data_IF_282795553823
#
_entry.id   IF_282795553823
#
_cell.length_a   1.000
_cell.length_b   1.000
_cell.length_c   1.000
_cell.angle_alpha   90.00
_cell.angle_beta   90.00
_cell.angle_gamma   90.00
#
_symmetry.space_group_name_H-M   'P 1'
#
loop_
_entity.id
_entity.type
_entity.pdbx_description
1 polymer ?
#
# COMPACT_ATOMS: atom_id res chain seq x y z
N UNK A 1 -13.83 2.94 -0.16
CA UNK A 1 -12.36 2.80 0.80
C UNK A 1 -13.02 1.34 1.66
N UNK A 2 -11.97 0.75 2.55
CA UNK A 2 -12.87 -0.72 2.92
C UNK A 2 -12.25 -0.98 4.25
N UNK A 3 -12.82 -1.34 5.23
CA UNK A 3 -12.41 -1.15 7.02
C UNK A 3 -11.90 -2.39 6.62
N UNK A 4 -11.31 -2.71 8.23
CA UNK A 4 -10.26 -3.78 8.55
C UNK A 4 -10.32 -4.79 7.90
N UNK A 5 -11.32 -5.31 8.60
CA UNK A 5 -12.55 -6.93 8.11
C UNK A 5 -12.75 -6.58 6.59
N UNK A 6 -12.31 -5.91 5.88
CA UNK A 6 -12.31 -6.06 4.66
C UNK A 6 -14.02 -5.54 3.65
N UNK A 7 -14.45 -5.27 4.58
CA UNK A 7 -16.00 -4.46 4.36
C UNK A 7 -15.71 -3.52 3.81
N UNK A 8 -16.63 -3.55 2.60
CA UNK A 8 -17.09 -2.26 1.73
C UNK A 8 -17.32 -0.95 2.77
N UNK A 9 -17.08 0.39 3.05
CA UNK A 9 -17.73 1.01 3.72
C UNK A 9 -18.99 1.91 2.90
N UNK A 10 -19.14 1.62 1.51
CA UNK A 10 -19.96 1.98 0.69
C UNK A 10 -19.48 3.16 0.17
N UNK A 11 -20.23 4.16 -0.52
CA UNK A 11 -19.70 5.15 -1.11
C UNK A 11 -19.92 6.72 -0.50
N UNK A 12 -19.03 7.19 -0.47
CA UNK A 12 -19.32 8.46 0.89
C UNK A 12 -19.90 9.69 -0.44
N UNK A 13 -20.61 10.83 -0.26
CA UNK A 13 -21.00 11.85 -0.62
C UNK A 13 -20.34 12.78 -0.95
N UNK A 14 -19.96 13.11 -1.96
CA UNK A 14 -18.77 14.84 -2.21
C UNK A 14 -18.71 15.54 -0.84
N UNK A 15 -20.34 15.79 -0.32
CA UNK A 15 -20.75 17.07 0.87
C UNK A 15 -19.91 16.08 2.00
N UNK A 16 -20.25 14.76 2.10
CA UNK A 16 -19.35 14.36 3.30
C UNK A 16 -17.98 14.47 3.21
N UNK A 17 -17.42 14.68 2.07
CA UNK A 17 -15.68 14.85 1.83
C UNK A 17 -15.72 15.68 2.08
N UNK A 18 -16.27 17.26 1.60
CA UNK A 18 -15.60 18.36 1.91
C UNK A 18 -16.00 18.74 3.42
N UNK A 19 -16.93 17.91 4.11
CA UNK A 19 -17.25 18.60 5.32
C UNK A 19 -15.86 17.98 6.26
N UNK A 20 -15.24 16.31 6.00
CA UNK A 20 -14.14 15.93 6.31
C UNK A 20 -12.62 16.78 6.09
N UNK A 21 -13.13 17.78 4.95
CA UNK A 21 -11.27 18.52 4.82
C UNK A 21 -11.91 19.37 5.58
N UNK A 22 -12.96 20.25 5.67
CA UNK A 22 -13.52 21.47 6.50
C UNK A 22 -13.38 21.26 8.17
N UNK A 23 -13.50 20.24 8.49
CA UNK A 23 -13.58 20.02 9.81
C UNK A 23 -11.62 19.24 10.36
N UNK A 24 -10.95 19.52 9.11
CA UNK A 24 -9.67 19.06 9.37
C UNK A 24 -8.83 17.31 9.45
N UNK A 25 -10.17 16.51 9.57
CA UNK A 25 -9.66 15.25 9.31
C UNK A 25 -9.33 14.59 8.50
N UNK A 26 -9.21 15.49 7.06
CA UNK A 26 -8.66 14.72 5.73
C UNK A 26 -7.78 15.71 5.43
N UNK A 27 -6.58 15.73 4.54
CA UNK A 27 -5.84 16.24 3.70
C UNK A 27 -6.55 16.42 2.07
N UNK A 28 -7.07 17.07 1.57
CA UNK A 28 -7.31 16.70 -0.02
C UNK A 28 -6.54 17.37 -0.39
N UNK A 29 -6.00 16.80 -1.78
CA UNK A 29 -5.03 17.28 -3.01
C UNK A 29 -5.74 17.62 -4.18
N UNK A 30 -5.69 18.29 -4.66
CA UNK A 30 -6.57 19.41 -5.87
C UNK A 30 -5.37 19.01 -7.00
N UNK A 31 -6.02 18.87 -8.41
CA UNK A 31 -5.44 18.70 -9.49
C UNK A 31 -5.02 20.21 -10.14
N UNK A 32 -4.03 20.43 -10.97
CA UNK A 32 -3.83 21.76 -11.60
C UNK A 32 -5.05 22.84 -12.15
N UNK A 33 -5.91 21.83 -12.61
CA UNK A 33 -7.68 21.99 -12.73
C UNK A 33 -8.26 22.66 -11.75
N UNK A 34 -8.30 22.24 -10.69
CA UNK A 34 -9.03 22.32 -9.53
C UNK A 34 -9.75 21.19 -9.08
N UNK A 35 -9.63 19.96 -10.22
CA UNK A 35 -10.09 18.87 -9.61
C UNK A 35 -9.77 18.19 -8.20
N UNK A 36 -10.80 17.34 -7.11
CA UNK A 36 -10.04 17.03 -6.14
C UNK A 36 -9.44 15.51 -6.51
N UNK A 37 -8.45 15.18 -6.48
CA UNK A 37 -7.16 13.99 -7.48
C UNK A 37 -7.17 13.15 -5.72
N UNK A 38 -7.33 13.23 -4.83
CA UNK A 38 -7.28 12.37 -3.53
C UNK A 38 -7.52 13.02 -2.11
N UNK A 39 -7.71 12.07 -1.66
CA UNK A 39 -7.88 12.85 0.33
C UNK A 39 -7.07 11.47 0.81
N UNK A 40 -6.48 12.24 1.76
CA UNK A 40 -5.70 11.74 2.96
C UNK A 40 -6.36 11.91 4.07
N UNK A 41 -6.03 10.33 5.12
CA UNK A 41 -6.37 11.04 6.81
C UNK A 41 -5.35 11.43 7.27
N UNK A 42 -5.30 12.17 8.10
CA UNK A 42 -4.17 13.21 8.69
C UNK A 42 -4.26 11.82 10.17
N UNK A 43 -2.75 12.05 10.01
CA UNK A 43 -2.03 11.28 11.24
C UNK A 43 -2.33 11.88 12.54
N UNK A 44 -2.87 11.10 13.56
CA UNK A 44 -2.90 11.52 14.67
C UNK A 44 -2.37 12.47 15.64
N UNK A 45 -0.90 12.94 15.60
CA UNK A 45 -0.13 13.70 15.60
C UNK A 45 -0.59 15.26 14.48
N UNK A 46 -1.29 15.22 13.65
CA UNK A 46 -1.20 16.07 12.75
C UNK A 46 -0.40 15.90 11.55
N UNK A 47 0.51 15.33 11.54
CA UNK A 47 1.03 15.01 9.83
C UNK A 47 0.56 14.38 9.08
N UNK A 48 0.99 15.00 7.47
CA UNK A 48 0.55 14.35 6.16
C UNK A 48 0.42 12.77 6.19
N UNK A 49 -0.44 12.03 6.26
CA UNK A 49 -0.33 11.05 5.65
C UNK A 49 0.46 10.87 4.67
N UNK A 50 0.68 11.54 3.27
CA UNK A 50 2.17 11.54 2.83
C UNK A 50 3.06 11.18 3.23
N UNK A 51 3.29 10.08 3.00
CA UNK A 51 5.40 10.58 3.44
C UNK A 51 6.28 11.00 2.45
N UNK A 52 6.61 12.50 2.65
CA UNK A 52 7.34 13.71 1.69
C UNK A 52 8.35 12.61 0.69
N UNK A 53 9.14 11.68 1.71
CA UNK A 53 10.02 10.82 1.24
C UNK A 53 9.25 9.15 1.28
N UNK A 54 9.46 8.76 0.32
CA UNK A 54 8.98 7.13 0.46
C UNK A 54 10.11 6.99 1.23
N UNK A 55 10.16 6.15 2.40
CA UNK A 55 11.08 5.27 3.29
C UNK A 55 12.06 4.70 2.03
N UNK A 56 13.29 4.82 2.45
CA UNK A 56 14.54 4.08 1.27
C UNK A 56 14.89 2.94 1.80
N UNK A 57 13.59 2.17 2.10
CA UNK A 57 13.65 1.03 2.55
C UNK A 57 14.60 0.21 1.28
N UNK A 58 15.01 -1.21 1.91
CA UNK A 58 16.11 -1.70 0.92
C UNK A 58 14.53 -2.09 -0.60
N UNK A 59 15.17 -1.95 -1.28
CA UNK A 59 14.13 -2.20 -2.79
C UNK A 59 13.44 -3.60 -2.79
N UNK A 60 12.39 -3.80 -2.93
CA UNK A 60 11.83 -5.33 -3.15
C UNK A 60 12.33 -6.03 -4.22
N UNK A 61 12.37 -5.03 -4.75
CA UNK A 61 13.41 -5.48 -6.24
C UNK A 61 14.26 -4.92 -6.55
N UNK A 62 15.32 -5.63 -7.56
CA UNK A 62 16.60 -4.69 -7.90
C UNK A 62 17.17 -5.50 -9.34
N UNK A 63 17.76 -4.80 -10.35
CA UNK A 63 18.08 -5.23 -11.57
C UNK A 63 19.01 -6.03 -11.77
N UNK A 64 19.61 -7.29 -11.68
CA UNK A 64 21.11 -7.89 -11.80
C UNK A 64 20.93 -8.08 -13.13
N UNK A 65 22.77 -8.00 -13.38
CA UNK A 65 23.05 -8.90 -14.47
C UNK A 65 23.69 -10.43 -14.67
N UNK A 66 22.91 -11.10 -15.51
CA UNK A 66 23.35 -12.36 -15.80
C UNK A 66 24.59 -12.32 -16.33
N UNK A 67 24.91 -12.93 -16.09
CA UNK A 67 26.66 -14.05 -16.57
C UNK A 67 26.52 -13.74 -17.57
N UNK A 68 25.42 -14.24 -18.90
CA UNK A 68 25.06 -13.65 -20.50
C UNK A 68 24.40 -12.51 -20.46
N UNK A 69 24.95 -11.33 -19.91
CA UNK A 69 24.88 -10.21 -20.54
C UNK A 69 23.45 -9.37 -20.67
N UNK A 70 22.28 -10.47 -20.02
CA UNK A 70 20.84 -10.16 -20.10
C UNK A 70 20.90 -9.35 -18.00
N UNK A 71 19.80 -8.32 -18.43
CA UNK A 71 19.42 -7.66 -17.21
C UNK A 71 17.90 -8.13 -16.69
N UNK A 72 17.79 -9.00 -15.66
CA UNK A 72 16.68 -9.15 -15.11
C UNK A 72 16.43 -8.39 -13.79
N UNK A 73 15.23 -8.74 -13.58
CA UNK A 73 14.71 -8.43 -11.91
C UNK A 73 14.95 -9.33 -11.02
N UNK A 74 15.70 -8.93 -10.15
CA UNK A 74 15.61 -10.11 -9.07
C UNK A 74 14.90 -9.36 -8.07
N UNK A 75 14.05 -10.05 -6.97
CA UNK A 75 13.54 -10.14 -5.88
C UNK A 75 14.38 -10.63 -4.70
N UNK A 76 13.89 -9.24 -3.56
CA UNK A 76 14.83 -9.22 -2.32
C UNK A 76 14.54 -10.62 -1.78
N UNK A 77 15.33 -11.64 -1.48
CA UNK A 77 15.23 -12.90 -1.04
C UNK A 77 14.44 -12.28 0.86
N UNK A 78 13.20 -12.81 0.82
CA UNK A 78 12.86 -13.09 2.00
C UNK A 78 13.15 -14.30 2.84
N UNK A 79 13.82 -13.96 4.04
CA UNK A 79 14.56 -15.10 5.03
C UNK A 79 15.60 -15.71 4.28
N UNK A 80 15.95 -16.66 5.19
CA UNK A 80 17.26 -17.46 4.69
C UNK A 80 17.05 -19.20 4.64
N UNK A 81 17.30 -19.82 3.73
CA UNK A 81 17.06 -21.35 3.81
C UNK A 81 15.71 -21.01 3.46
N UNK A 82 15.20 -22.28 4.34
CA UNK A 82 14.14 -22.60 4.52
C UNK A 82 12.84 -22.02 5.41
N UNK A 83 13.41 -20.95 6.51
CA UNK A 83 12.93 -20.20 7.13
C UNK A 83 11.53 -20.02 6.99
N UNK A 84 10.87 -19.46 5.68
CA UNK A 84 9.61 -19.16 5.04
C UNK A 84 8.72 -20.71 4.50
N UNK A 85 9.56 -21.74 4.12
CA UNK A 85 8.97 -22.93 3.57
C UNK A 85 7.35 -23.17 4.66
N UNK A 86 7.57 -23.23 6.04
CA UNK A 86 6.77 -23.12 7.32
C UNK A 86 5.48 -21.98 6.58
N UNK A 87 5.63 -21.40 6.38
CA UNK A 87 4.52 -19.92 6.23
C UNK A 87 4.38 -20.05 5.03
N UNK A 88 4.91 -20.55 3.70
CA UNK A 88 4.53 -20.73 2.51
C UNK A 88 3.46 -21.83 2.76
N UNK A 89 3.88 -22.84 3.01
CA UNK A 89 3.16 -24.27 3.47
C UNK A 89 1.96 -24.40 3.91
N UNK A 90 1.53 -23.51 4.84
CA UNK A 90 0.87 -23.08 5.50
C UNK A 90 -0.12 -21.80 4.97
N UNK A 91 -0.07 -20.82 3.59
CA UNK A 91 -1.21 -20.19 3.26
C UNK A 91 -1.73 -21.31 2.09
N UNK A 92 -0.59 -22.16 1.65
CA UNK A 92 -0.87 -22.71 0.61
C UNK A 92 -1.87 -23.92 1.26
N UNK A 93 -1.72 -24.47 2.08
CA UNK A 93 -2.95 -25.44 3.21
C UNK A 93 -3.99 -24.93 3.13
N UNK A 94 -4.09 -23.63 3.71
CA UNK A 94 -5.24 -23.02 3.86
C UNK A 94 -5.90 -22.38 2.46
N UNK A 95 -5.13 -22.36 1.64
CA UNK A 95 -6.15 -21.86 0.21
C UNK A 95 -6.70 -23.61 -0.19
N UNK A 96 -5.67 -24.67 -0.27
CA UNK A 96 -6.53 -25.77 -0.31
C UNK A 96 -7.21 -26.63 0.35
N UNK A 97 -7.31 -26.09 1.47
CA UNK A 97 -8.26 -26.36 2.64
C UNK A 97 -9.68 -25.57 2.72
N UNK A 98 -10.18 -25.01 1.19
CA UNK A 98 -11.41 -24.82 0.84
C UNK A 98 -12.18 -25.20 -0.20
N UNK A 99 -12.91 -26.21 0.06
CA UNK A 99 -14.21 -26.45 -0.76
C UNK A 99 -15.15 -24.87 -0.79
#
# INVERSE_FOLDING_TARGET
MYASDGRSLGFRSLTAARRLIANGFVEAVYGRKGHLKAIHAKQPDGASAVATRVPTGTRYSFRERLDNGTIAWRLKRLGKGDELRPIFLAVVTGCMAKP
#
